data_IF_932037173283
#
_entry.id   IF_932037173283
#
_cell.length_a   1.000
_cell.length_b   1.000
_cell.length_c   1.000
_cell.angle_alpha   90.00
_cell.angle_beta   90.00
_cell.angle_gamma   90.00
#
_symmetry.space_group_name_H-M   'P 1'
#
loop_
_entity.id
_entity.type
_entity.pdbx_description
1 polymer ?
#
# COMPACT_ATOMS: atom_id res chain seq x y z
N UNK A 1 12.99 -19.12 -19.12
CA UNK A 1 12.18 -18.65 -17.77
C UNK A 1 13.02 -17.69 -16.61
N UNK A 2 12.61 -17.04 -15.96
CA UNK A 2 13.69 -16.65 -14.83
C UNK A 2 13.15 -16.66 -13.63
N UNK A 3 13.70 -16.86 -12.48
CA UNK A 3 12.63 -16.74 -11.07
C UNK A 3 13.05 -15.49 -10.46
N UNK A 4 11.89 -14.69 -10.13
CA UNK A 4 12.42 -14.04 -9.07
C UNK A 4 11.82 -13.80 -7.54
N UNK A 5 12.11 -12.90 -6.55
CA UNK A 5 11.45 -13.31 -5.42
C UNK A 5 10.85 -11.90 -5.48
N UNK A 6 9.63 -12.22 -4.81
CA UNK A 6 8.65 -10.91 -4.29
C UNK A 6 9.19 -9.61 -3.11
N UNK A 7 9.77 -8.62 -3.30
CA UNK A 7 10.56 -7.96 -2.81
C UNK A 7 9.62 -7.43 -1.47
N UNK A 8 8.57 -7.62 -1.24
CA UNK A 8 7.48 -7.46 -0.17
C UNK A 8 7.82 -8.69 0.74
N UNK A 9 7.53 -9.96 0.11
CA UNK A 9 7.10 -11.00 0.92
C UNK A 9 8.03 -11.95 1.18
N UNK A 10 9.24 -12.03 0.06
CA UNK A 10 10.49 -13.22 -0.61
C UNK A 10 9.67 -14.05 -1.59
N UNK A 11 7.75 -14.75 -1.56
CA UNK A 11 7.44 -15.31 -2.22
C UNK A 11 8.60 -15.37 -3.57
N UNK A 12 8.77 -16.59 -3.79
CA UNK A 12 9.30 -16.75 -5.57
C UNK A 12 8.51 -17.01 -6.97
N UNK A 13 8.67 -16.27 -7.66
CA UNK A 13 7.58 -15.93 -8.85
C UNK A 13 8.16 -16.42 -10.29
N UNK A 14 7.37 -16.63 -11.01
CA UNK A 14 8.10 -16.88 -12.47
C UNK A 14 7.80 -15.82 -13.03
N UNK A 15 8.34 -14.52 -13.27
CA UNK A 15 7.40 -13.34 -13.47
C UNK A 15 9.05 -12.26 -13.95
N UNK A 16 9.41 -11.31 -15.11
CA UNK A 16 10.41 -10.26 -14.67
C UNK A 16 9.71 -8.74 -15.21
N UNK A 17 8.60 -8.52 -15.21
CA UNK A 17 7.51 -7.93 -15.19
C UNK A 17 7.41 -7.01 -14.12
N UNK A 18 7.11 -7.66 -12.76
CA UNK A 18 6.40 -6.86 -11.51
C UNK A 18 7.51 -7.72 -10.40
N UNK A 19 7.49 -6.67 -9.53
CA UNK A 19 7.86 -6.34 -7.95
C UNK A 19 7.78 -7.38 -7.19
N UNK A 20 6.00 -7.22 -6.74
CA UNK A 20 5.47 -7.95 -6.09
C UNK A 20 5.34 -9.08 -6.60
N UNK A 21 4.88 -10.38 -5.97
CA UNK A 21 3.82 -11.89 -6.00
C UNK A 21 2.10 -10.70 -6.07
N UNK A 22 1.31 -11.84 -6.61
CA UNK A 22 -0.04 -11.27 -6.81
C UNK A 22 -0.54 -11.38 -5.55
N UNK A 23 -0.36 -12.09 -4.28
CA UNK A 23 -0.85 -11.42 -2.97
C UNK A 23 -0.74 -10.31 -2.22
N UNK A 24 0.49 -9.84 -3.05
CA UNK A 24 1.44 -8.68 -2.33
C UNK A 24 0.79 -7.72 -2.96
N UNK A 25 0.29 -7.52 -4.31
CA UNK A 25 -0.09 -6.70 -5.20
C UNK A 25 -1.60 -6.65 -4.57
N UNK A 26 -2.77 -7.16 -4.23
CA UNK A 26 -3.64 -7.03 -4.22
C UNK A 26 -4.10 -7.06 -2.89
N UNK A 27 -3.13 -7.27 -1.90
CA UNK A 27 -3.28 -6.75 -0.44
C UNK A 27 -2.73 -5.08 -0.65
N UNK A 28 -1.54 -4.82 -1.44
CA UNK A 28 -1.42 -3.42 -1.62
C UNK A 28 -2.94 -2.83 -1.76
N UNK A 29 -3.77 -3.19 -2.95
CA UNK A 29 -5.04 -2.84 -3.53
C UNK A 29 -5.82 -2.78 -2.18
N UNK A 30 -5.47 -3.46 -1.22
CA UNK A 30 -6.96 -3.29 -0.60
C UNK A 30 -6.33 -2.15 0.62
N UNK A 31 -5.06 -2.48 1.30
CA UNK A 31 -4.43 -1.16 1.59
C UNK A 31 -5.25 0.16 1.56
N UNK A 32 -5.01 0.40 0.02
CA UNK A 32 -5.30 1.73 -0.89
C UNK A 32 -6.70 2.14 -0.57
N UNK A 33 -7.70 0.82 -0.92
CA UNK A 33 -9.10 1.02 -0.75
C UNK A 33 -9.62 1.22 0.26
N UNK A 34 -9.06 0.46 1.70
CA UNK A 34 -8.90 1.59 3.15
C UNK A 34 -8.61 2.48 3.62
N UNK A 35 -7.62 2.75 3.15
CA UNK A 35 -6.69 4.58 3.44
C UNK A 35 -8.24 5.09 3.00
N UNK A 36 -8.74 4.94 1.28
CA UNK A 36 -8.83 5.91 0.56
C UNK A 36 -10.80 6.31 1.10
N UNK A 37 -11.51 5.50 1.99
CA UNK A 37 -12.53 5.12 2.24
C UNK A 37 -12.45 5.79 3.50
N UNK A 38 -10.94 6.06 4.81
CA UNK A 38 -11.59 6.57 5.57
C UNK A 38 -10.83 7.94 5.04
N UNK A 39 -9.87 8.65 4.17
CA UNK A 39 -10.48 10.17 4.11
C UNK A 39 -10.92 10.66 3.28
N UNK A 40 -12.24 9.62 2.98
CA UNK A 40 -13.41 10.04 2.27
C UNK A 40 -14.53 10.44 3.44
N UNK A 41 -14.11 9.98 4.98
CA UNK A 41 -15.35 9.94 5.72
C UNK A 41 -14.42 11.15 6.91
N UNK A 42 -13.14 11.28 6.76
CA UNK A 42 -12.76 12.41 7.68
C UNK A 42 -12.01 13.02 7.15
N UNK A 43 -12.12 14.51 7.47
CA UNK A 43 -11.06 15.38 6.91
C UNK A 43 -9.70 16.04 7.83
N UNK A 44 -9.02 15.89 6.86
CA UNK A 44 -7.42 16.52 7.67
C UNK A 44 -7.34 15.62 8.61
N UNK A 45 -6.74 13.93 8.32
CA UNK A 45 -6.42 13.13 9.32
C UNK A 45 -4.86 13.24 9.28
N UNK A 46 -4.70 13.05 10.30
CA UNK A 46 -3.42 12.67 10.92
C UNK A 46 -2.60 11.61 10.33
N UNK A 47 -1.17 11.41 10.01
CA UNK A 47 -1.05 10.01 9.53
C UNK A 47 -0.73 8.93 10.35
N UNK A 48 -1.16 9.61 11.92
CA UNK A 48 -0.97 8.71 13.17
C UNK A 48 -2.28 8.21 13.24
N UNK A 49 -3.60 9.22 12.52
CA UNK A 49 -5.13 8.70 12.83
C UNK A 49 -5.25 7.44 12.09
N UNK A 50 -4.61 7.79 10.52
CA UNK A 50 -4.93 6.78 9.37
C UNK A 50 -4.25 5.65 9.87
N UNK A 51 -3.24 5.56 10.45
CA UNK A 51 -2.81 3.86 10.79
C UNK A 51 -3.25 3.18 11.73
N UNK A 52 -3.66 3.86 12.95
CA UNK A 52 -4.44 3.78 14.20
C UNK A 52 -5.88 3.35 13.44
N UNK A 53 -6.28 3.81 12.43
CA UNK A 53 -8.04 3.58 11.94
C UNK A 53 -7.65 2.26 10.88
N UNK A 54 -6.70 2.50 9.99
CA UNK A 54 -6.81 1.83 9.08
C UNK A 54 -6.00 -0.35 9.77
N UNK A 55 -4.67 0.22 10.36
CA UNK A 55 -4.12 -0.61 10.88
C UNK A 55 -2.53 -0.48 9.95
N UNK A 56 -2.80 0.60 8.82
CA UNK A 56 -1.40 -0.02 7.93
C UNK A 56 -0.37 0.95 8.61
N UNK A 57 0.74 0.31 7.68
CA UNK A 57 2.02 1.20 8.46
C UNK A 57 2.22 2.53 8.19
N UNK A 58 2.63 3.34 8.70
CA UNK A 58 2.75 4.59 8.34
C UNK A 58 3.46 4.61 7.45
N UNK A 59 4.80 3.83 7.40
CA UNK A 59 5.77 4.00 6.04
C UNK A 59 4.74 3.40 4.75
N UNK A 60 3.74 2.45 4.59
CA UNK A 60 2.77 2.53 3.78
C UNK A 60 2.06 3.79 3.27
N UNK A 61 1.70 4.00 4.20
CA UNK A 61 0.64 4.98 3.42
C UNK A 61 1.30 6.50 3.31
N UNK A 62 3.30 6.91 3.31
CA UNK A 62 3.47 7.87 3.26
C UNK A 62 4.44 7.36 1.77
N UNK A 63 4.46 5.90 1.94
CA UNK A 63 4.82 5.81 0.09
C UNK A 63 3.20 5.96 -0.92
N UNK A 64 2.61 5.51 -0.40
CA UNK A 64 0.81 6.13 -1.04
C UNK A 64 1.05 7.58 -1.66
N UNK A 65 1.26 8.33 -0.40
CA UNK A 65 1.57 9.77 -0.61
C UNK A 65 2.24 10.15 -1.68
N UNK A 66 3.81 9.61 -1.73
CA UNK A 66 5.06 9.50 -2.61
C UNK A 66 4.44 9.39 -3.82
N UNK A 67 3.54 8.16 -4.19
CA UNK A 67 3.22 7.70 -5.42
C UNK A 67 2.33 8.34 -5.86
N UNK A 68 1.90 9.35 -4.94
CA UNK A 68 0.36 9.82 -5.75
C UNK A 68 -0.89 9.20 -6.09
N UNK A 69 -0.97 8.25 -5.40
CA UNK A 69 -2.32 7.42 -5.43
C UNK A 69 -3.35 7.63 -4.25
N UNK A 70 -2.63 8.51 -3.61
CA UNK A 70 -3.53 9.17 -2.37
C UNK A 70 -2.71 10.72 -2.03
N UNK A 71 -4.37 11.43 -1.98
CA UNK A 71 -3.85 13.12 -1.79
C UNK A 71 -2.93 13.42 -0.77
N UNK A 72 -1.80 14.32 -0.96
CA UNK A 72 -1.17 15.02 0.22
C UNK A 72 -1.80 15.64 1.33
N UNK A 73 -2.94 15.99 1.55
CA UNK A 73 -4.00 16.49 1.97
C UNK A 73 -4.70 15.51 3.34
N UNK A 74 -3.66 15.17 4.09
CA UNK A 74 -4.15 14.64 5.61
C UNK A 74 -3.89 15.78 6.06
#
# INVERSE_FOLDING_TARGET
MSLTNCTKCGEMMVNRRSFFCEKCMEAQKDDIYRVKQYLKTHARPTLLEVHRMTGIPIQSIQQFIKEGIISRHL
#
